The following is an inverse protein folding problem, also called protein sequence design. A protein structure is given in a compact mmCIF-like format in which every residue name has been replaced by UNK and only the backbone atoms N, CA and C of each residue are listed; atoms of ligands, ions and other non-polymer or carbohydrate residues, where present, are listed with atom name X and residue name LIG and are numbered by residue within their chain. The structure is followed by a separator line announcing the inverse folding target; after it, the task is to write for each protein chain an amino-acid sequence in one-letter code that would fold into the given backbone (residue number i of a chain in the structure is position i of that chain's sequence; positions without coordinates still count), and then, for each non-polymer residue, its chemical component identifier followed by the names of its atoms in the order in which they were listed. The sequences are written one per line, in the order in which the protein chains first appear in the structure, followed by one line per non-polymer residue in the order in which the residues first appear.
data_IF_183926500550
#
_entry.id   IF_183926500550
#
_cell.length_a   1.000
_cell.length_b   1.000
_cell.length_c   1.000
_cell.angle_alpha   90.00
_cell.angle_beta   90.00
_cell.angle_gamma   90.00
#
_symmetry.space_group_name_H-M   'P 1'
#
loop_
_entity.id
_entity.type
_entity.pdbx_description
1 polymer ?
#
# COMPACT_ATOMS: atom_id res chain seq x y z
N UNK A 1 -3.69 4.28 -12.84
CA UNK A 1 -4.29 3.58 -11.60
C UNK A 1 -4.21 1.93 -11.26
N UNK A 2 -2.81 1.92 -9.78
CA UNK A 2 -2.66 1.63 -9.29
C UNK A 2 -3.25 1.09 -7.43
N UNK A 3 -3.42 -0.41 -6.92
CA UNK A 3 -3.45 -0.29 -5.72
C UNK A 3 -2.48 -0.13 -4.86
N UNK A 4 -2.00 0.19 -4.15
CA UNK A 4 -0.63 0.10 -3.04
C UNK A 4 -0.98 -0.21 -1.88
N UNK A 5 -0.13 -1.34 -1.07
CA UNK A 5 -0.13 -1.89 0.15
C UNK A 5 0.76 -0.15 1.16
N UNK A 6 -0.03 -0.54 1.97
CA UNK A 6 0.41 0.93 3.10
C UNK A 6 2.18 0.84 3.21
N UNK A 7 3.04 -0.60 2.88
CA UNK A 7 4.04 -0.15 3.10
C UNK A 7 4.65 0.76 1.54
N UNK A 8 4.36 0.38 0.83
CA UNK A 8 4.69 1.08 -0.30
C UNK A 8 4.24 2.69 -0.23
N UNK A 9 3.57 3.10 0.63
CA UNK A 9 3.11 4.40 1.21
C UNK A 9 4.06 4.90 1.62
N UNK A 10 4.62 3.77 2.96
CA UNK A 10 5.54 3.51 4.12
C UNK A 10 7.15 4.23 3.46
N UNK A 11 7.39 3.49 2.32
CA UNK A 11 8.64 3.28 1.69
C UNK A 11 9.13 4.86 0.39
N UNK A 12 7.56 5.32 0.45
CA UNK A 12 7.96 6.58 -0.74
C UNK A 12 8.68 7.76 0.88
N UNK A 13 7.86 7.64 1.97
CA UNK A 13 8.07 8.89 2.92
C UNK A 13 8.92 8.66 3.80
N UNK A 14 9.43 7.37 4.08
CA UNK A 14 10.58 6.76 4.98
C UNK A 14 11.65 6.41 4.10
N UNK A 15 13.22 6.55 4.31
CA UNK A 15 13.83 6.43 4.00
C UNK A 15 14.45 5.07 4.05
N UNK A 16 14.42 4.31 2.76
CA UNK A 16 14.73 2.77 2.79
C UNK A 16 15.63 2.81 1.49
N UNK A 17 15.76 1.18 1.36
CA UNK A 17 16.26 0.68 0.51
C UNK A 17 15.33 0.62 -1.10
N UNK A 18 13.47 0.99 -0.85
CA UNK A 18 13.05 0.90 -1.66
C UNK A 18 12.71 2.32 -2.22
N UNK A 19 13.38 3.46 -1.11
CA UNK A 19 13.00 4.80 -1.77
C UNK A 19 12.97 4.84 -3.17
N UNK A 20 13.88 4.47 -3.66
CA UNK A 20 14.08 5.12 -4.92
C UNK A 20 12.98 4.48 -6.10
N UNK A 21 13.01 2.82 -5.73
CA UNK A 21 11.73 2.61 -6.81
C UNK A 21 10.50 2.88 -6.33
N UNK A 22 9.76 3.55 -5.36
CA UNK A 22 8.54 4.02 -4.90
C UNK A 22 8.76 5.85 -5.57
N UNK A 23 9.86 5.92 -5.83
CA UNK A 23 9.63 7.47 -6.43
C UNK A 23 9.46 7.40 -7.68
N UNK A 24 9.83 6.23 -8.61
CA UNK A 24 9.82 5.84 -9.82
C UNK A 24 8.38 5.75 -9.99
N UNK A 25 8.07 4.87 -9.64
CA UNK A 25 6.53 4.21 -9.48
C UNK A 25 5.35 5.66 -9.19
N UNK A 26 6.00 6.25 -8.29
CA UNK A 26 4.98 7.24 -8.41
C UNK A 26 4.71 8.27 -9.87
N UNK A 27 6.19 7.99 -10.06
CA UNK A 27 6.62 9.02 -11.59
C UNK A 27 5.64 8.06 -12.85
N UNK A 28 5.95 7.35 -12.49
CA UNK A 28 5.40 5.98 -13.92
C UNK A 28 3.56 6.05 -13.82
N UNK A 29 3.10 6.17 -12.65
CA UNK A 29 1.66 5.83 -11.80
C UNK A 29 1.51 6.83 -10.93
N UNK A 30 1.10 7.72 -11.18
CA UNK A 30 0.94 8.66 -10.05
C UNK A 30 -0.26 8.75 -9.89
N UNK A 31 -1.28 8.21 -10.15
CA UNK A 31 -3.17 7.58 -8.92
C UNK A 31 -2.87 6.25 -8.53
N UNK A 32 -2.71 6.22 -6.78
CA UNK A 32 -2.63 5.18 -6.29
C UNK A 32 -3.82 5.23 -5.09
N UNK A 33 -4.51 4.54 -5.34
CA UNK A 33 -5.69 3.88 -4.43
C UNK A 33 -5.16 2.71 -3.42
N UNK A 34 -6.10 3.08 -2.05
CA UNK A 34 -5.90 2.32 -1.32
C UNK A 34 -7.07 1.63 -0.65
N UNK A 35 -7.87 1.08 0.50
CA UNK A 35 -8.63 0.97 0.79
C UNK A 35 -8.26 1.66 1.98
N UNK A 36 -9.63 2.23 2.85
CA UNK A 36 -10.06 3.21 3.99
C UNK A 36 -8.35 2.95 5.09
N UNK A 37 -8.67 1.70 5.45
CA UNK A 37 -7.72 1.40 6.23
C UNK A 37 -6.43 1.63 6.41
N UNK A 38 -5.77 2.12 4.98
CA UNK A 38 -4.32 2.22 4.66
C UNK A 38 -3.81 3.48 6.00
N UNK A 39 -4.88 4.23 6.12
CA UNK A 39 -4.57 5.06 7.07
C UNK A 39 -4.29 4.63 8.72
N UNK A 40 -5.24 4.15 9.11
CA UNK A 40 -4.57 3.65 10.45
C UNK A 40 -3.47 2.44 10.16
N UNK A 41 -3.55 1.93 9.53
CA UNK A 41 -2.07 1.15 9.49
C UNK A 41 -0.79 1.85 8.98
N UNK A 42 -0.59 2.84 8.49
CA UNK A 42 0.22 3.80 7.90
C UNK A 42 0.46 4.67 9.62
N UNK A 43 -0.36 5.25 10.58
CA UNK A 43 -0.34 6.06 12.01
C UNK A 43 0.50 4.55 12.12
N UNK A 44 0.32 3.41 12.36
CA UNK A 44 0.94 2.35 13.19
C UNK A 44 2.41 2.02 13.16
N UNK A 45 2.26 2.32 11.71
CA UNK A 45 3.93 2.46 11.11
C UNK A 45 4.94 3.59 11.37
N UNK A 46 4.36 4.76 11.70
CA UNK A 46 4.78 5.84 12.03
C UNK A 46 4.93 6.26 13.26
N UNK A 47 4.10 5.63 14.32
CA UNK A 47 4.18 5.33 16.20
C UNK A 47 5.69 5.10 16.11
N UNK A 48 5.97 3.76 15.61
CA UNK A 48 7.26 3.14 15.86
C UNK A 48 8.17 4.32 15.43
N UNK A 49 8.45 5.06 14.73
CA UNK A 49 9.39 5.72 14.31
C UNK A 49 9.33 7.12 15.66
N UNK A 50 8.00 7.43 15.75
CA UNK A 50 8.02 8.32 17.45
C UNK A 50 8.24 8.11 18.14
N UNK A 51 8.13 6.64 18.83
CA UNK A 51 8.24 6.15 19.96
C UNK A 51 10.00 6.09 20.19
N UNK A 52 10.31 5.68 18.88
CA UNK A 52 11.60 5.76 18.61
C UNK A 52 12.22 6.81 18.70
N UNK A 53 12.05 7.61 18.86
CA UNK A 53 12.52 8.96 18.41
C UNK A 53 13.20 9.58 17.29
N UNK A 54 12.89 8.63 16.28
CA UNK A 54 13.33 8.68 15.06
C UNK A 54 12.79 10.21 14.41
N UNK A 55 11.49 10.38 15.00
CA UNK A 55 10.68 11.13 13.68
C UNK A 55 10.15 12.31 15.29
N UNK A 56 10.26 13.28 15.00
CA UNK A 56 9.33 14.32 16.20
C UNK A 56 7.84 14.43 15.40
N UNK A 57 6.95 14.97 16.07
CA UNK A 57 5.70 14.71 15.99
C UNK A 57 5.46 15.58 14.67
N UNK A 58 6.52 16.85 14.68
CA UNK A 58 6.00 17.78 13.61
C UNK A 58 6.04 17.18 12.70
N UNK A 59 7.67 16.20 12.13
CA UNK A 59 7.80 15.27 11.28
C UNK A 59 6.66 14.51 10.70
N UNK A 60 6.45 13.98 12.14
CA UNK A 60 4.78 12.85 11.74
C UNK A 60 3.96 13.57 10.80
N UNK A 61 3.21 14.53 11.64
CA UNK A 61 2.28 15.19 11.22
C UNK A 61 2.34 15.42 9.45
N UNK A 62 3.83 16.34 9.32
CA UNK A 62 3.96 16.89 8.06
C UNK A 62 3.61 15.44 7.16
N UNK A 63 4.37 14.41 7.31
CA UNK A 63 4.11 13.45 5.86
C UNK A 63 2.73 13.03 6.37
N UNK A 64 2.14 12.52 7.43
CA UNK A 64 0.78 12.12 7.24
C UNK A 64 -0.03 13.17 6.59
N UNK A 65 0.05 14.24 6.92
CA UNK A 65 -0.85 15.58 5.58
C UNK A 65 -0.34 14.78 4.24
N UNK A 66 1.01 14.92 3.80
CA UNK A 66 1.29 14.55 2.49
C UNK A 66 0.65 13.29 2.15
N UNK A 67 1.12 12.19 2.74
CA UNK A 67 -0.03 11.32 2.32
C UNK A 67 -1.02 11.20 2.22
N UNK A 68 -1.80 11.86 3.00
CA UNK A 68 -3.25 12.04 2.83
C UNK A 68 -3.77 12.80 1.38
N UNK A 69 -3.12 13.61 1.49
CA UNK A 69 -3.13 14.39 0.13
C UNK A 69 -3.40 14.01 -1.91
N UNK A 70 -1.94 13.02 -0.95
CA UNK A 70 -1.96 11.78 -2.20
C UNK A 70 -2.40 10.95 -2.58
N UNK A 71 -3.14 10.41 -1.66
CA UNK A 71 -4.48 9.36 -1.13
C UNK A 71 -5.65 10.40 -1.51
N UNK A 72 -6.00 11.41 -1.66
CA UNK A 72 -7.52 12.10 -1.85
C UNK A 72 -7.69 11.59 -2.89
N UNK A 73 -8.92 11.22 -2.78
CA UNK A 73 -10.28 11.04 -4.02
C UNK A 73 -9.94 9.50 -4.35
N UNK A 74 -8.96 9.13 -3.47
CA UNK A 74 -8.64 7.50 -4.15
C UNK A 74 -8.35 6.73 -2.78
N UNK A 75 -9.34 7.06 -1.86
CA UNK A 75 -9.61 5.77 -0.61
C UNK A 75 -10.84 5.42 -1.15
N UNK A 76 -11.31 3.72 -0.59
CA UNK A 76 -11.98 3.49 -0.93
C UNK A 76 -12.99 2.53 0.15
N UNK A 77 -13.88 1.88 0.52
CA UNK A 77 -14.37 0.83 1.08
C UNK A 77 -14.40 -0.22 0.30
N UNK A 78 -14.01 -1.25 0.79
CA UNK A 78 -14.45 -2.83 0.20
C UNK A 78 -15.16 -3.62 0.79
N UNK A 79 -15.98 -4.41 -0.29
CA UNK A 79 -17.24 -5.51 0.06
C UNK A 79 -16.23 -6.24 1.52
N UNK A 80 -17.18 -6.81 2.30
CA UNK A 80 -17.03 -7.77 3.52
C UNK A 80 -17.26 -9.09 2.48
N UNK A 81 -17.86 -9.36 2.09
CA UNK A 81 -18.27 -10.46 0.92
C UNK A 81 -17.21 -10.40 0.47
N UNK A 82 -16.78 -10.05 -0.40
CA UNK A 82 -15.43 -9.75 -1.24
C UNK A 82 -13.80 -9.84 -0.66
N UNK A 83 -13.84 -9.40 0.79
CA UNK A 83 -13.02 -9.71 1.92
C UNK A 83 -12.43 -10.84 1.84
N UNK A 84 -13.78 -11.28 2.75
CA UNK A 84 -14.19 -13.08 3.78
C UNK A 84 -13.93 -13.91 2.53
N UNK A 85 -14.32 -13.71 0.74
CA UNK A 85 -14.08 -14.77 -0.30
C UNK A 85 -12.09 -15.30 -0.02
N UNK A 86 -11.67 -13.64 -0.04
CA UNK A 86 -10.07 -13.99 -0.37
C UNK A 86 -9.75 -14.43 0.76
N UNK A 87 -10.03 -13.97 1.94
CA UNK A 87 -9.36 -14.72 3.56
C UNK A 87 -9.48 -16.54 3.46
N UNK A 88 -10.95 -16.99 2.52
CA UNK A 88 -11.09 -18.64 2.57
C UNK A 88 -10.51 -19.09 1.37
N UNK A 89 -9.54 -18.06 0.52
CA UNK A 89 -8.93 -18.73 -0.40
C UNK A 89 -7.41 -18.88 -0.11
N UNK A 90 -7.24 -18.37 0.82
CA UNK A 90 -5.15 -17.97 1.51
C UNK A 90 -5.12 -17.96 2.98
N UNK A 91 -4.05 -17.80 3.12
CA UNK A 91 -3.47 -17.65 4.50
C UNK A 91 -3.70 -16.50 4.95
N UNK A 92 -3.43 -15.38 3.85
CA UNK A 92 -3.52 -13.76 4.04
C UNK A 92 -4.76 -13.23 5.28
N UNK A 93 -4.21 -12.72 6.03
CA UNK A 93 -5.42 -11.62 7.00
C UNK A 93 -6.50 -10.67 6.14
N UNK A 94 -7.26 -10.62 6.99
CA UNK A 94 -8.86 -9.98 6.06
C UNK A 94 -8.09 -8.53 6.00
N UNK A 95 -7.32 -7.94 6.68
CA UNK A 95 -6.75 -6.81 6.35
C UNK A 95 -5.74 -6.85 4.83
N UNK A 96 -5.01 -7.97 4.95
CA UNK A 96 -4.12 -7.75 3.48
C UNK A 96 -5.43 -8.07 2.36
N UNK A 97 -6.31 -8.58 2.26
CA UNK A 97 -7.55 -8.80 1.65
C UNK A 97 -8.30 -8.25 1.08
N UNK A 98 -7.86 -6.85 2.13
CA UNK A 98 -9.12 -5.32 1.52
C UNK A 98 -8.25 -4.87 0.85
N UNK A 99 -6.81 -4.78 0.47
CA UNK A 99 -5.90 -4.01 -0.23
C UNK A 99 -6.14 -5.33 -2.06
N UNK A 100 -6.30 -6.58 -1.70
CA UNK A 100 -6.57 -7.54 -2.78
C UNK A 100 -7.93 -7.38 -3.53
N UNK A 101 -8.64 -6.77 -2.35
CA UNK A 101 -10.04 -6.87 -2.89
C UNK A 101 -10.34 -5.31 -3.52
N UNK A 102 -9.44 -4.89 -3.38
CA UNK A 102 -9.75 -3.45 -4.06
C UNK A 102 -9.03 -3.32 -5.36
N UNK A 103 -8.05 -4.17 -5.49
CA UNK A 103 -7.46 -4.44 -6.84
C UNK A 103 -8.17 -5.02 -7.72
N UNK A 104 -8.67 -5.88 -7.41
CA UNK A 104 -9.78 -6.64 -8.14
C UNK A 104 -11.16 -6.00 -8.28
N UNK A 105 -11.07 -5.52 -7.65
CA UNK A 105 -12.85 -4.67 -8.17
C UNK A 105 -12.48 -2.89 -8.93
N UNK A 106 -11.25 -3.08 -8.74
CA UNK A 106 -10.83 -1.46 -9.78
C UNK A 106 -10.38 -2.04 -10.57
N UNK A 107 -10.11 -3.21 -11.11
CA UNK A 107 -9.35 -4.03 -12.39
C UNK A 107 -8.02 -3.47 -12.71
N UNK A 108 -7.56 -3.79 -11.64
CA UNK A 108 -5.73 -2.88 -11.36
C UNK A 108 -5.27 -3.78 -10.72
N UNK A 109 -3.92 -4.12 -10.68
CA UNK A 109 -2.74 -4.61 -9.77
C UNK A 109 -2.60 -3.92 -8.14
N UNK A 110 -2.51 -5.12 -7.65
CA UNK A 110 -1.61 -4.49 -6.18
C UNK A 110 -0.49 -4.02 -6.05
N UNK A 111 0.12 -3.27 -5.70
CA UNK A 111 1.77 -3.29 -5.69
C UNK A 111 1.90 -3.76 -4.06
N UNK A 112 3.40 -4.18 -3.86
CA UNK A 112 3.09 -4.83 -2.53
C UNK A 112 4.63 -5.78 -2.22
N UNK A 113 5.15 -5.63 -1.20
CA UNK A 113 6.62 -6.65 -1.31
C UNK A 113 6.39 -7.59 -0.24
N UNK A 114 4.80 -8.15 0.35
CA UNK A 114 4.50 -8.88 1.28
C UNK A 114 4.64 -10.20 0.49
N UNK A 115 5.70 -11.24 0.98
CA UNK A 115 5.65 -12.18 0.23
C UNK A 115 4.56 -13.12 0.13
N UNK A 116 3.55 -13.32 1.12
CA UNK A 116 2.73 -13.72 1.43
C UNK A 116 1.68 -13.84 0.61
N UNK A 117 1.28 -12.12 0.73
CA UNK A 117 0.35 -12.04 -0.34
C UNK A 117 0.70 -12.04 -2.33
N UNK A 118 1.95 -11.63 -2.54
CA UNK A 118 2.64 -12.17 -3.57
C UNK A 118 2.42 -13.96 -4.31
N UNK A 119 2.49 -14.58 -3.01
CA UNK A 119 2.45 -16.05 -3.36
C UNK A 119 0.85 -16.47 -3.27
N UNK A 120 0.26 -15.74 -2.31
CA UNK A 120 -1.26 -16.33 -2.72
C UNK A 120 -2.08 -16.02 -4.25
N UNK A 121 -1.56 -14.77 -4.21
CA UNK A 121 -2.50 -13.77 -5.24
C UNK A 121 -1.60 -13.51 -6.42
N UNK A 122 -0.98 -14.27 -7.44
CA UNK A 122 0.26 -14.06 -8.39
C UNK A 122 -0.65 -13.12 -9.32
N UNK A 123 -1.55 -13.53 -9.34
CA UNK A 123 -2.52 -12.41 -10.79
C UNK A 123 -2.75 -10.98 -10.71
N UNK A 124 -2.66 -10.69 -9.39
CA UNK A 124 -3.49 -9.70 -8.46
C UNK A 124 -2.07 -8.77 -7.97
N UNK A 125 -1.50 -9.63 -7.46
CA UNK A 125 -0.24 -8.79 -6.64
C UNK A 125 1.21 -9.07 -7.26
N UNK A 126 1.89 -7.68 -7.54
CA UNK A 126 3.04 -7.58 -7.91
C UNK A 126 4.08 -6.57 -7.08
N UNK A 127 5.41 -7.19 -6.98
CA UNK A 127 6.28 -6.85 -6.72
C UNK A 127 6.71 -5.62 -7.09
N UNK A 128 7.63 -4.11 -6.69
CA UNK A 128 7.85 -2.88 -7.04
C UNK A 128 8.90 -3.65 -8.04
N UNK A 129 10.04 -4.20 -8.04
CA UNK A 129 10.93 -4.92 -8.80
C UNK A 129 9.72 -5.44 -9.96
N UNK A 130 8.65 -5.87 -10.08
CA UNK A 130 8.50 -7.00 -11.26
C UNK A 130 7.60 -6.17 -11.56
N UNK A 131 7.02 -5.38 -11.02
CA UNK A 131 5.99 -3.91 -12.16
C UNK A 131 6.91 -2.49 -12.35
N UNK A 132 8.04 -2.54 -12.16
CA UNK A 132 8.54 -1.48 -12.91
C UNK A 132 9.42 -2.24 -14.26
N UNK A 133 10.03 -3.28 -14.01
CA UNK A 133 10.57 -4.03 -14.91
C UNK A 133 9.46 -4.13 -16.12
N UNK A 134 8.68 -4.19 -15.69
CA UNK A 134 7.59 -4.88 -16.64
C UNK A 134 6.53 -3.73 -18.10
N UNK A 135 7.43 -2.26 -17.13
CA UNK A 135 6.90 -1.06 -17.61
C UNK A 135 8.41 -0.40 -18.36
N UNK A 136 9.30 -0.83 -18.17
CA UNK A 136 10.63 -0.43 -18.63
C UNK A 136 10.64 -0.64 -20.40
#
# INVERSE_FOLDING_TARGET
MIVVDTNIIAYFYIPTKYSEQTELLLQMEPKWAAPVLWKSEFRNVLSGYLRKKLFDIDTIVSILDEAENLLSDQEYQVSSLSVMNLVSQSDCSAYDCEFVSLAEHLNTKLITQDKQILNAFPQIALSLETYLDKKV
#
